data_IF_335459086033
#
_entry.id   IF_335459086033
#
_cell.length_a   1.000
_cell.length_b   1.000
_cell.length_c   1.000
_cell.angle_alpha   90.00
_cell.angle_beta   90.00
_cell.angle_gamma   90.00
#
_symmetry.space_group_name_H-M   'P 1'
#
loop_
_entity.id
_entity.type
_entity.pdbx_description
1 polymer ?
#
# COMPACT_ATOMS: atom_id res chain seq x y z
N UNK A 1 -4.63 -21.36 -6.40
CA UNK A 1 -4.40 -22.03 -4.29
C UNK A 1 -4.30 -21.44 -3.33
N UNK A 2 -3.92 -19.38 -4.11
CA UNK A 2 -3.55 -18.72 -3.55
C UNK A 2 -4.64 -17.56 -2.89
N UNK A 3 -5.87 -17.61 -3.09
CA UNK A 3 -7.28 -17.34 -2.21
C UNK A 3 -7.66 -17.72 -0.89
N UNK A 4 -6.73 -18.07 -0.27
CA UNK A 4 -6.90 -18.54 1.30
C UNK A 4 -6.18 -17.57 1.65
N UNK A 5 -5.00 -16.91 1.10
CA UNK A 5 -4.09 -15.91 1.76
C UNK A 5 -5.24 -14.47 2.30
N UNK A 6 -6.41 -14.35 1.74
CA UNK A 6 -6.79 -12.76 2.07
C UNK A 6 -7.86 -13.07 2.77
N UNK A 7 -7.92 -14.49 3.62
CA UNK A 7 -9.31 -14.45 4.77
C UNK A 7 -8.81 -13.96 6.43
N UNK A 8 -7.10 -14.38 6.03
CA UNK A 8 -6.98 -14.03 7.72
C UNK A 8 -6.01 -12.77 8.26
N UNK A 9 -6.64 -11.51 8.26
CA UNK A 9 -6.54 -10.22 8.62
C UNK A 9 -7.48 -9.80 9.39
N UNK A 10 -8.52 -9.83 10.61
CA UNK A 10 -9.21 -9.30 11.05
C UNK A 10 -8.48 -8.07 12.36
N UNK A 11 -8.33 -7.43 11.18
CA UNK A 11 -8.12 -6.04 12.09
C UNK A 11 -9.22 -5.28 12.26
N UNK A 12 -9.86 -5.19 13.48
CA UNK A 12 -10.65 -4.11 14.02
C UNK A 12 -9.91 -2.63 13.70
N UNK A 13 -10.52 -1.55 12.80
CA UNK A 13 -10.29 -0.58 13.42
C UNK A 13 -11.69 0.38 13.11
N UNK A 14 -11.99 0.96 14.18
CA UNK A 14 -13.02 1.98 14.47
C UNK A 14 -12.68 3.36 14.29
N UNK A 15 -13.60 3.65 12.24
CA UNK A 15 -13.70 4.63 12.57
C UNK A 15 -15.06 4.89 11.41
N UNK A 16 -15.98 5.24 11.90
CA UNK A 16 -17.09 5.84 11.08
C UNK A 16 -17.13 6.24 10.11
N UNK A 17 -17.86 6.20 8.73
CA UNK A 17 -17.92 7.05 7.52
C UNK A 17 -17.12 7.42 6.38
N UNK A 18 -16.51 5.89 5.98
CA UNK A 18 -16.14 5.72 4.79
C UNK A 18 -16.45 4.40 4.73
N UNK A 19 -16.57 3.80 2.94
CA UNK A 19 -16.94 2.79 2.65
C UNK A 19 -15.80 1.75 3.20
N UNK A 20 -15.60 0.49 3.66
CA UNK A 20 -14.53 0.18 3.84
C UNK A 20 -13.84 -0.50 2.78
N UNK A 21 -12.67 0.25 1.98
CA UNK A 21 -12.30 -0.51 1.63
C UNK A 21 -10.74 -1.37 2.11
N UNK A 22 -11.17 -2.40 2.22
CA UNK A 22 -10.11 -3.73 1.85
C UNK A 22 -9.24 -3.53 1.33
N UNK A 23 -7.56 -3.06 2.10
CA UNK A 23 -6.44 -2.83 1.44
C UNK A 23 -5.66 -3.97 1.81
N UNK A 24 -4.57 -4.56 1.06
CA UNK A 24 -4.18 -5.63 0.96
C UNK A 24 -2.62 -4.92 1.29
N UNK A 25 -1.85 -6.16 2.24
CA UNK A 25 -0.21 -5.50 2.03
C UNK A 25 0.54 -6.47 1.07
N UNK A 26 1.72 -5.50 0.55
CA UNK A 26 2.68 -6.42 0.16
C UNK A 26 4.02 -6.60 1.04
N UNK A 27 3.90 -7.60 1.48
CA UNK A 27 5.22 -8.13 2.77
C UNK A 27 6.34 -8.46 1.68
N UNK A 28 7.41 -8.49 2.46
CA UNK A 28 8.96 -8.41 1.51
C UNK A 28 8.97 -9.77 0.37
N UNK A 29 8.19 -11.00 0.93
CA UNK A 29 7.91 -12.15 0.20
C UNK A 29 6.86 -11.88 -0.97
N UNK A 30 6.02 -10.89 -1.69
CA UNK A 30 5.46 -10.66 -2.30
C UNK A 30 6.08 -10.17 -3.88
N UNK A 31 5.37 -10.75 -4.75
CA UNK A 31 6.17 -9.90 -5.86
C UNK A 31 5.11 -9.30 -7.04
N UNK A 32 5.72 -7.72 -7.71
CA UNK A 32 4.48 -7.79 -8.68
C UNK A 32 4.06 -8.83 -9.57
N UNK A 33 4.42 -9.68 -9.42
CA UNK A 33 3.99 -10.87 -10.94
C UNK A 33 2.71 -11.39 -10.12
N UNK A 34 2.92 -11.58 -8.49
CA UNK A 34 1.72 -12.00 -8.05
C UNK A 34 0.69 -10.80 -8.10
N UNK A 35 1.01 -9.78 -7.73
CA UNK A 35 -0.02 -8.79 -7.59
C UNK A 35 -0.86 -8.12 -9.41
N UNK A 36 0.23 -8.71 -9.98
CA UNK A 36 -0.37 -8.65 -11.93
C UNK A 36 -1.53 -9.90 -11.62
N UNK A 37 -0.98 -10.87 -11.53
CA UNK A 37 -2.02 -12.48 -11.83
C UNK A 37 -3.16 -12.08 -11.05
N UNK A 38 -3.22 -11.25 -9.57
CA UNK A 38 -4.34 -10.90 -8.75
C UNK A 38 -5.35 -10.09 -9.30
N UNK A 39 -4.45 -8.98 -10.37
CA UNK A 39 -5.12 -7.95 -10.62
C UNK A 39 -6.28 -8.83 -11.92
N UNK A 40 -5.36 -9.50 -12.87
CA UNK A 40 -5.91 -9.70 -14.32
C UNK A 40 -7.14 -10.88 -13.36
N UNK A 41 -6.79 -11.38 -12.66
CA UNK A 41 -8.38 -12.76 -11.75
C UNK A 41 -9.09 -11.57 -11.60
N UNK A 42 -8.92 -10.71 -10.93
CA UNK A 42 -10.18 -9.32 -10.70
C UNK A 42 -10.85 -8.73 -11.80
N UNK A 43 -10.13 -8.44 -13.15
CA UNK A 43 -10.67 -8.24 -13.75
C UNK A 43 -11.80 -9.04 -14.87
N UNK A 44 -11.13 -10.27 -14.60
CA UNK A 44 -12.24 -11.05 -15.46
C UNK A 44 -13.37 -11.60 -14.53
N UNK A 45 -13.39 -11.17 -12.99
CA UNK A 45 -14.29 -11.58 -12.36
C UNK A 45 -15.22 -10.25 -12.56
N UNK A 46 -14.94 -8.94 -12.09
CA UNK A 46 -15.75 -7.71 -11.74
C UNK A 46 -15.05 -6.42 -13.23
N UNK A 47 -14.58 -6.99 -14.16
CA UNK A 47 -14.89 -6.14 -15.18
C UNK A 47 -14.30 -4.80 -14.89
N UNK A 48 -12.80 -4.47 -15.97
CA UNK A 48 -12.28 -3.32 -15.34
C UNK A 48 -12.99 -1.95 -15.37
N UNK A 49 -13.87 -1.66 -15.25
CA UNK A 49 -14.75 -0.19 -14.66
C UNK A 49 -15.11 -0.80 -13.42
N UNK A 50 -15.11 -2.16 -12.85
CA UNK A 50 -15.71 -1.98 -11.03
C UNK A 50 -13.94 -1.99 -10.47
N UNK A 51 -13.34 -2.98 -11.14
CA UNK A 51 -11.44 -2.60 -10.63
C UNK A 51 -11.13 -1.17 -10.50
N UNK A 52 -11.29 -0.34 -11.54
CA UNK A 52 -11.19 1.09 -11.75
C UNK A 52 -11.62 1.79 -10.20
N UNK A 53 -13.06 1.53 -10.11
CA UNK A 53 -14.04 2.14 -8.83
C UNK A 53 -13.22 2.06 -7.73
N UNK A 54 -12.64 0.50 -7.39
CA UNK A 54 -11.74 -0.04 -6.42
C UNK A 54 -10.35 0.65 -5.94
N UNK A 55 -9.84 0.54 -7.10
CA UNK A 55 -8.57 1.68 -7.22
C UNK A 55 -8.72 2.83 -6.83
N UNK A 56 -9.69 3.56 -7.65
CA UNK A 56 -10.16 5.51 -6.88
C UNK A 56 -10.06 5.21 -5.00
N UNK A 57 -10.74 4.28 -4.48
CA UNK A 57 -10.58 4.19 -3.44
C UNK A 57 -9.67 3.99 -2.81
N UNK A 58 -9.05 2.96 -3.51
CA UNK A 58 -7.27 2.59 -2.89
C UNK A 58 -6.76 3.84 -2.92
N UNK A 59 -6.79 4.95 -3.80
CA UNK A 59 -5.90 6.36 -4.35
C UNK A 59 -5.96 6.99 -2.73
N UNK A 60 -7.57 7.19 -1.97
CA UNK A 60 -8.18 7.82 -1.32
C UNK A 60 -7.39 7.41 -0.17
N UNK A 61 -7.36 5.98 0.19
CA UNK A 61 -6.67 5.28 1.35
C UNK A 61 -5.31 6.05 0.96
N UNK A 62 -4.52 6.03 -0.04
CA UNK A 62 -3.27 5.97 0.29
C UNK A 62 -3.12 7.33 0.76
N UNK A 63 -3.56 8.65 0.51
CA UNK A 63 -3.52 9.67 0.50
C UNK A 63 -3.80 9.85 2.48
N UNK A 64 -4.44 9.25 2.82
CA UNK A 64 -4.64 8.58 4.03
C UNK A 64 -3.90 8.22 4.81
N UNK A 65 -3.23 7.40 4.83
CA UNK A 65 -1.84 6.82 4.66
C UNK A 65 -0.54 7.24 5.21
N UNK A 66 -0.45 8.37 3.69
CA UNK A 66 0.63 9.37 3.77
C UNK A 66 0.83 10.21 4.57
N UNK A 67 -0.62 10.61 4.72
CA UNK A 67 -1.19 11.82 5.73
C UNK A 67 -0.81 11.60 7.19
N UNK A 68 -1.03 10.23 7.73
CA UNK A 68 -0.86 9.09 9.33
C UNK A 68 0.65 9.72 8.89
N UNK A 69 1.65 9.01 8.04
CA UNK A 69 3.07 8.65 7.66
C UNK A 69 3.83 10.07 8.43
N UNK A 70 2.95 11.06 7.62
CA UNK A 70 3.58 12.34 7.63
C UNK A 70 3.53 13.12 9.19
N UNK A 71 2.23 13.11 9.66
CA UNK A 71 1.60 13.89 11.06
C UNK A 71 3.12 12.87 12.24
N UNK A 72 3.27 11.48 12.02
CA UNK A 72 3.68 10.60 12.43
C UNK A 72 5.50 10.82 12.38
N UNK A 73 6.01 11.34 11.40
CA UNK A 73 7.42 11.93 11.39
C UNK A 73 7.66 13.71 11.72
N UNK A 74 6.64 13.94 12.04
CA UNK A 74 6.58 15.32 12.63
C UNK A 74 6.50 15.25 14.10
N UNK A 75 6.10 13.98 14.55
CA UNK A 75 5.64 14.04 16.05
C UNK A 75 7.38 13.43 16.76
N UNK A 76 7.53 12.39 15.73
CA UNK A 76 9.11 11.86 15.89
C UNK A 76 9.50 13.47 15.81
N UNK A 77 10.16 13.76 14.84
CA UNK A 77 10.90 15.28 14.63
C UNK A 77 10.58 16.43 16.34
N UNK A 78 9.70 16.38 16.54
CA UNK A 78 9.13 17.46 17.95
C UNK A 78 9.78 16.48 19.12
N UNK A 79 8.91 15.34 19.36
CA UNK A 79 8.93 14.88 20.16
C UNK A 79 10.57 13.81 21.38
N UNK A 80 11.32 13.38 19.68
CA UNK A 80 12.60 13.16 19.75
C UNK A 80 13.62 13.30 19.17
N UNK A 81 13.57 14.11 18.30
CA UNK A 81 14.99 14.73 17.42
C UNK A 81 15.24 15.78 17.63
N UNK A 82 14.17 16.91 18.16
CA UNK A 82 14.72 18.35 18.59
C UNK A 82 15.14 18.46 19.76
N UNK A 83 14.73 17.91 20.71
CA UNK A 83 14.89 17.89 21.95
C UNK A 83 16.20 17.43 22.36
N UNK A 84 16.48 16.34 21.84
CA UNK A 84 18.01 15.53 21.52
C UNK A 84 19.34 16.83 20.61
N UNK A 85 18.83 16.78 19.95
CA UNK A 85 19.44 18.15 19.05
C UNK A 85 19.71 19.18 20.16
N UNK A 86 18.81 19.87 20.66
CA UNK A 86 18.70 21.00 21.56
C UNK A 86 19.48 20.53 22.92
N UNK A 87 19.95 19.28 23.22
CA UNK A 87 20.72 18.89 24.86
C UNK A 87 22.41 19.10 23.97
N UNK A 88 22.11 18.64 22.91
CA UNK A 88 23.51 18.14 22.16
C UNK A 88 24.57 19.28 21.65
N UNK A 89 23.52 20.43 21.11
CA UNK A 89 23.80 21.62 21.36
C UNK A 89 24.49 22.54 22.73
N UNK A 90 23.57 22.19 23.88
CA UNK A 90 24.20 22.93 24.87
C UNK A 90 25.56 21.92 25.37
N UNK A 91 25.65 21.13 24.90
CA UNK A 91 27.25 20.48 25.15
C UNK A 91 26.80 19.03 25.87
N UNK A 92 25.63 18.80 26.43
CA UNK A 92 25.27 17.63 27.35
C UNK A 92 25.42 16.39 26.37
N UNK A 93 26.18 15.47 27.18
CA UNK A 93 25.48 13.98 26.30
C UNK A 93 24.28 13.26 26.50
N UNK A 94 24.07 12.62 25.47
CA UNK A 94 22.81 12.18 24.83
C UNK A 94 22.88 10.89 25.03
N UNK A 95 23.82 10.39 25.32
CA UNK A 95 24.13 9.04 25.40
C UNK A 95 23.82 8.41 26.73
N UNK A 96 23.43 7.38 26.98
CA UNK A 96 23.13 6.77 28.04
C UNK A 96 21.57 6.47 28.77
N UNK A 97 21.24 6.79 29.67
CA UNK A 97 19.98 6.89 29.87
C UNK A 97 18.87 7.94 29.03
N UNK A 98 19.38 9.40 28.88
CA UNK A 98 18.98 9.92 28.02
C UNK A 98 18.31 9.17 26.45
N UNK A 99 19.62 8.28 25.73
CA UNK A 99 19.37 7.84 24.61
C UNK A 99 18.20 6.97 24.98
N UNK A 100 17.89 5.99 26.18
CA UNK A 100 17.12 4.81 26.16
C UNK A 100 15.90 5.24 26.27
N UNK A 101 15.55 6.66 26.96
CA UNK A 101 14.37 7.40 27.00
C UNK A 101 13.63 8.11 25.65
N UNK A 102 15.21 8.45 25.10
CA UNK A 102 14.28 8.46 23.17
C UNK A 102 13.79 7.34 22.50
N UNK A 103 14.70 6.44 22.86
CA UNK A 103 14.38 5.05 21.85
C UNK A 103 13.10 4.54 22.45
N UNK A 104 12.62 4.65 23.44
CA UNK A 104 11.16 4.33 24.49
C UNK A 104 10.14 5.13 24.04
N UNK A 105 10.34 6.70 23.87
CA UNK A 105 9.03 7.89 23.28
C UNK A 105 8.76 7.38 21.65
N UNK A 106 10.29 6.68 20.70
CA UNK A 106 10.20 6.54 19.74
C UNK A 106 9.35 5.68 18.92
N UNK A 107 9.31 4.41 20.28
CA UNK A 107 8.62 2.72 20.17
C UNK A 107 7.46 3.36 20.38
N UNK A 108 6.68 4.47 21.60
CA UNK A 108 5.97 4.60 21.56
C UNK A 108 4.61 5.80 20.60
N UNK A 109 5.72 6.47 19.77
CA UNK A 109 5.20 7.36 18.42
C UNK A 109 4.64 6.87 17.43
N UNK A 110 5.93 5.67 17.08
CA UNK A 110 6.44 4.71 15.57
C UNK A 110 6.75 3.64 16.39
N UNK A 111 5.61 2.34 16.75
CA UNK A 111 6.33 0.76 16.46
C UNK A 111 6.40 0.57 15.38
N UNK A 112 7.71 -0.36 15.23
CA UNK A 112 7.84 -1.53 13.96
C UNK A 112 6.94 -1.83 13.06
N UNK A 113 6.15 -2.68 14.20
CA UNK A 113 5.41 -3.10 13.50
C UNK A 113 4.50 -2.55 12.58
N UNK A 114 3.74 -1.67 13.20
CA UNK A 114 2.67 -0.21 12.75
C UNK A 114 3.61 0.02 11.65
N UNK A 115 4.73 0.93 11.74
CA UNK A 115 5.27 1.38 10.32
C UNK A 115 5.77 0.45 8.97
N UNK A 116 5.68 -0.95 9.70
CA UNK A 116 6.00 -1.63 8.63
C UNK A 116 4.72 -2.14 7.63
N UNK A 117 3.57 -2.30 8.75
CA UNK A 117 2.29 -2.42 7.94
C UNK A 117 2.12 -1.17 7.24
N UNK A 118 2.19 -0.19 7.36
CA UNK A 118 1.63 1.32 6.57
C UNK A 118 2.58 1.55 5.19
N UNK A 119 3.93 0.87 5.22
CA UNK A 119 4.61 0.73 4.39
C UNK A 119 4.39 0.04 3.59
N UNK A 120 4.21 -1.43 3.87
CA UNK A 120 3.24 -2.58 2.65
C UNK A 120 2.15 -2.27 2.08
N UNK A 121 1.31 -1.54 2.88
CA UNK A 121 0.02 -1.10 2.70
C UNK A 121 0.30 -0.06 0.96
N UNK A 122 1.22 0.80 1.45
CA UNK A 122 1.45 1.96 0.43
C UNK A 122 1.97 1.54 -0.76
N UNK A 123 3.06 -0.05 -0.56
CA UNK A 123 3.91 -0.39 -1.65
C UNK A 123 2.29 -1.21 -2.15
N UNK A 124 1.91 -1.68 -1.81
CA UNK A 124 0.34 -2.65 -2.13
C UNK A 124 -0.51 -1.56 -3.67
N UNK A 125 -0.71 -0.21 -2.54
CA UNK A 125 -1.55 0.42 -3.37
C UNK A 125 -0.94 0.88 -4.83
N UNK A 126 0.15 1.44 -4.49
CA UNK A 126 0.78 2.17 -5.35
C UNK A 126 1.15 0.56 -6.78
N UNK A 127 1.85 -0.06 -6.39
CA UNK A 127 2.04 -1.15 -7.47
C UNK A 127 0.57 -1.82 -8.28
N UNK A 128 -0.49 -1.95 -6.97
CA UNK A 128 -1.42 -1.72 -8.07
C UNK A 128 -2.31 -0.90 -9.14
N UNK A 129 -2.21 0.11 -8.57
CA UNK A 129 -2.17 1.64 -8.90
C UNK A 129 -1.61 1.44 -10.27
N UNK A 130 -0.48 1.17 -10.23
CA UNK A 130 0.97 0.85 -11.40
C UNK A 130 0.41 0.12 -12.95
N UNK A 131 -0.22 -1.39 -12.09
CA UNK A 131 -0.33 -2.46 -13.22
C UNK A 131 -1.80 -1.85 -13.75
N UNK A 132 -2.72 -1.67 -12.77
CA UNK A 132 -3.77 -0.65 -13.39
C UNK A 132 -3.83 -0.14 -14.48
N UNK A 133 -2.90 0.98 -14.08
CA UNK A 133 -3.01 1.75 -15.66
C UNK A 133 -1.99 1.54 -16.69
N UNK A 134 -1.51 0.41 -16.48
CA UNK A 134 -0.35 -0.21 -17.36
C UNK A 134 -1.67 -1.09 -18.44
N UNK A 135 -2.70 -1.70 -17.93
CA UNK A 135 -3.72 -2.82 -18.30
C UNK A 135 -4.68 -1.59 -19.29
N UNK A 136 -4.92 -0.66 -18.11
CA UNK A 136 -5.96 0.79 -19.31
C UNK A 136 -5.23 0.98 -20.88
N UNK A 137 -3.75 1.31 -20.59
CA UNK A 137 -3.17 1.72 -21.46
C UNK A 137 -2.83 0.33 -22.91
N UNK A 138 -3.50 -0.32 -22.22
CA UNK A 138 -3.07 -1.71 -23.23
C UNK A 138 -4.22 -1.27 -24.23
N UNK A 139 -3.65 -1.67 -25.44
CA UNK A 139 -4.99 -1.37 -26.48
C UNK A 139 -5.52 -2.79 -26.75
N UNK A 140 -7.07 -2.95 -26.59
CA UNK A 140 -7.94 -4.13 -27.15
C UNK A 140 -7.42 -4.28 -28.15
N UNK A 141 -6.27 -5.80 -28.24
CA UNK A 141 -6.73 -6.33 -29.50
C UNK A 141 -7.74 -6.94 -29.84
N UNK A 142 -8.77 -5.70 -30.82
CA UNK A 142 -9.83 -6.25 -31.52
C UNK A 142 -9.69 -7.58 -31.85
N UNK A 143 -10.80 -8.36 -31.41
CA UNK A 143 -10.46 -10.00 -31.94
C UNK A 143 -11.86 -9.69 -32.81
N UNK A 144 -11.72 -9.12 -34.20
CA UNK A 144 -12.14 -8.84 -35.56
C UNK A 144 -11.75 -9.33 -36.87
N UNK A 145 -10.91 -10.02 -36.69
CA UNK A 145 -10.22 -11.03 -37.64
C UNK A 145 -9.48 -12.42 -37.17
N UNK A 146 -10.51 -13.48 -36.94
CA UNK A 146 -9.90 -14.71 -37.16
C UNK A 146 -10.89 -15.66 -37.32
N UNK A 147 -11.88 -14.83 -38.11
CA UNK A 147 -13.24 -15.59 -38.82
C UNK A 147 -13.22 -15.00 -39.88
N UNK A 148 -12.87 -15.12 -41.24
CA UNK A 148 -13.19 -14.86 -42.40
C UNK A 148 -12.31 -16.33 -43.50
N UNK A 149 -12.76 -17.23 -43.67
CA UNK A 149 -12.64 -18.18 -45.38
C UNK A 149 -11.89 -18.02 -45.64
N UNK A 150 -11.32 -19.41 -45.71
CA UNK A 150 -10.40 -19.67 -47.19
C UNK A 150 -11.29 -20.97 -47.29
N UNK A 151 -12.38 -21.10 -48.15
CA UNK A 151 -12.91 -22.25 -49.00
C UNK A 151 -12.92 -21.70 -50.05
N UNK A 152 -12.14 -22.57 -51.04
CA UNK A 152 -11.80 -22.22 -52.35
C UNK A 152 -10.95 -23.63 -52.88
N UNK A 153 -11.70 -24.98 -52.80
CA UNK A 153 -11.54 -25.90 -53.68
C UNK A 153 -12.74 -25.39 -55.15
N UNK A 154 -11.87 -25.38 -56.12
CA UNK A 154 -12.15 -26.48 -56.78
C UNK A 154 -10.90 -27.14 -57.00
#
# INVERSE_FOLDING_TARGET
>A
MLWKLCKSFLGKSSSKDLPKVFIGRMPADMTHAAIKTELEFEVKQHGLRNLGKTIEQEQVALKKLLLEKQEAEQKVQEVCLNPLLKRFEQGYDIKGLTWQLNQERLHKILPTEELMEREEKIDWIRTRYALFKSMEKSPKVDSKYMGLFIHSTP
#
